data_IF_707978833998
#
_entry.id   IF_707978833998
#
_cell.length_a   1.000
_cell.length_b   1.000
_cell.length_c   1.000
_cell.angle_alpha   90.00
_cell.angle_beta   90.00
_cell.angle_gamma   90.00
#
_symmetry.space_group_name_H-M   'P 1'
#
loop_
_entity.id
_entity.type
_entity.pdbx_description
1 polymer ?
#
# COMPACT_ATOMS: atom_id res chain seq x y z
N UNK A 1 74.54 30.90 -17.15
CA UNK A 1 75.08 29.73 -16.54
C UNK A 1 73.92 29.99 -14.83
N UNK A 2 72.96 28.86 -15.35
CA UNK A 2 72.14 28.33 -13.46
C UNK A 2 71.48 26.97 -13.91
N UNK A 3 72.21 26.46 -12.96
CA UNK A 3 72.15 25.08 -13.09
C UNK A 3 70.65 24.76 -12.27
N UNK A 4 69.76 24.26 -12.95
CA UNK A 4 68.16 24.28 -12.09
C UNK A 4 68.37 22.29 -11.68
N UNK A 5 68.50 21.75 -10.41
CA UNK A 5 68.31 20.83 -10.22
C UNK A 5 66.85 20.19 -10.26
N UNK A 6 66.66 18.92 -10.70
CA UNK A 6 65.38 18.10 -11.08
C UNK A 6 65.47 17.08 -10.03
N UNK A 7 64.06 17.35 -9.12
CA UNK A 7 63.84 16.33 -7.74
C UNK A 7 63.11 15.21 -8.56
N UNK A 8 63.56 13.88 -8.06
CA UNK A 8 62.86 12.79 -8.45
C UNK A 8 61.05 12.63 -8.07
N UNK A 9 60.06 11.97 -9.00
CA UNK A 9 59.28 11.77 -8.78
C UNK A 9 58.94 10.33 -7.29
N UNK A 10 58.07 11.19 -6.28
CA UNK A 10 57.76 9.91 -5.66
C UNK A 10 56.64 9.01 -5.88
N UNK A 11 57.05 7.67 -6.05
CA UNK A 11 56.35 6.66 -6.39
C UNK A 11 54.95 6.48 -5.68
N UNK A 12 53.60 6.53 -5.64
CA UNK A 12 52.72 6.09 -5.09
C UNK A 12 52.23 4.38 -4.98
N UNK A 13 52.44 4.43 -3.60
CA UNK A 13 52.29 2.83 -3.09
C UNK A 13 50.78 2.79 -3.68
N UNK A 14 50.18 1.40 -4.49
CA UNK A 14 49.39 0.92 -3.92
C UNK A 14 48.72 0.12 -2.54
N UNK A 15 47.71 0.81 -2.16
CA UNK A 15 47.19 -0.38 -1.23
C UNK A 15 46.39 -1.72 -1.71
N UNK A 16 46.87 -2.68 -1.41
CA UNK A 16 45.79 -3.76 -1.72
C UNK A 16 44.92 -4.04 -0.67
N UNK A 17 43.66 -3.56 -1.00
CA UNK A 17 42.47 -3.83 -0.39
C UNK A 17 42.44 -5.58 -0.05
N UNK A 18 42.75 -6.02 1.60
CA UNK A 18 42.71 -7.81 1.33
C UNK A 18 41.39 -8.01 1.35
N UNK A 19 40.88 -8.73 0.40
CA UNK A 19 39.57 -9.56 0.09
C UNK A 19 39.52 -10.17 1.08
N UNK A 20 38.14 -10.70 2.65
CA UNK A 20 38.28 -11.33 3.59
C UNK A 20 37.62 -12.77 2.90
N UNK A 21 38.53 -13.78 3.10
CA UNK A 21 37.74 -14.86 2.11
C UNK A 21 36.67 -15.37 3.36
N UNK A 22 35.48 -15.66 3.00
CA UNK A 22 34.11 -16.34 3.66
C UNK A 22 34.41 -17.29 3.88
N UNK A 23 34.93 -17.79 5.19
CA UNK A 23 35.32 -18.88 5.81
C UNK A 23 33.66 -20.29 5.71
N UNK A 24 34.05 -20.69 4.69
CA UNK A 24 32.36 -21.79 4.27
C UNK A 24 32.53 -22.80 5.18
N UNK A 25 33.32 -23.18 6.12
CA UNK A 25 34.05 -24.29 6.87
C UNK A 25 33.35 -24.05 8.17
N UNK A 26 32.67 -23.06 9.25
CA UNK A 26 31.82 -22.62 9.90
C UNK A 26 30.09 -22.38 9.51
N UNK A 27 29.85 -22.21 7.95
CA UNK A 27 28.37 -22.37 7.24
C UNK A 27 27.79 -23.56 7.75
N UNK A 28 29.00 -24.42 6.77
CA UNK A 28 28.53 -25.63 6.81
C UNK A 28 28.12 -26.87 8.32
N UNK A 29 28.91 -26.48 9.39
CA UNK A 29 28.82 -26.69 10.46
C UNK A 29 27.35 -26.66 10.93
N UNK A 30 26.73 -25.52 10.82
CA UNK A 30 25.01 -25.17 11.37
C UNK A 30 24.36 -25.65 10.20
N UNK A 31 24.20 -25.62 8.83
CA UNK A 31 23.13 -25.64 8.05
C UNK A 31 23.06 -27.02 7.87
N UNK A 32 23.96 -27.56 7.58
CA UNK A 32 24.15 -29.32 7.47
C UNK A 32 23.25 -29.92 8.52
N UNK A 33 22.90 -30.07 10.01
CA UNK A 33 21.96 -30.47 11.06
C UNK A 33 20.42 -29.59 10.83
N UNK A 34 20.67 -28.60 10.21
CA UNK A 34 19.42 -27.83 10.03
C UNK A 34 18.39 -28.22 9.15
N UNK A 35 18.89 -28.82 8.07
CA UNK A 35 18.34 -29.35 6.75
C UNK A 35 18.08 -31.16 7.12
N UNK A 36 18.70 -31.72 7.96
CA UNK A 36 18.60 -33.08 8.35
C UNK A 36 18.02 -33.17 9.45
N UNK A 37 17.86 -31.69 10.16
CA UNK A 37 16.19 -31.79 10.95
C UNK A 37 14.75 -31.41 10.18
N UNK A 38 15.08 -30.23 9.17
CA UNK A 38 13.97 -30.54 8.37
C UNK A 38 13.22 -31.60 7.83
N UNK A 39 14.40 -32.51 6.79
CA UNK A 39 14.09 -33.62 6.43
C UNK A 39 13.39 -34.83 7.12
N UNK A 40 13.86 -34.71 8.88
CA UNK A 40 13.35 -35.63 9.32
C UNK A 40 11.88 -35.17 9.76
N UNK A 41 11.90 -33.88 9.96
CA UNK A 41 10.48 -33.54 10.08
C UNK A 41 9.50 -34.15 9.13
N UNK A 42 9.81 -33.73 7.75
CA UNK A 42 9.17 -33.91 6.97
C UNK A 42 8.77 -35.70 6.26
N UNK A 43 9.80 -36.31 7.06
CA UNK A 43 9.48 -37.87 6.95
C UNK A 43 8.74 -37.94 7.74
N UNK A 44 8.21 -37.60 9.21
CA UNK A 44 7.54 -37.82 10.45
C UNK A 44 6.21 -37.19 10.05
N UNK A 45 5.81 -36.76 9.39
CA UNK A 45 4.69 -36.08 9.08
C UNK A 45 4.12 -37.27 7.63
N UNK A 46 5.27 -37.42 6.60
CA UNK A 46 4.59 -38.49 6.20
C UNK A 46 4.31 -39.67 6.58
N UNK A 47 4.83 -39.93 7.83
CA UNK A 47 4.48 -41.12 8.31
C UNK A 47 3.28 -40.89 9.21
N UNK A 48 2.84 -40.40 9.60
CA UNK A 48 1.57 -39.89 10.65
C UNK A 48 0.27 -40.20 9.55
N UNK A 49 0.54 -39.62 8.15
CA UNK A 49 -1.24 -40.10 7.52
C UNK A 49 -1.40 -41.13 6.89
N UNK A 50 -1.14 -42.65 7.33
CA UNK A 50 -1.30 -43.84 7.01
C UNK A 50 -1.59 -44.42 7.84
N UNK A 51 -2.75 -44.40 8.22
CA UNK A 51 -4.06 -44.77 9.15
C UNK A 51 -4.81 -44.29 9.67
N UNK A 52 -6.42 -44.50 8.49
CA UNK A 52 -7.89 -44.92 9.12
C UNK A 52 -8.48 -44.92 8.09
N UNK A 53 -8.91 -46.18 8.60
CA UNK A 53 -9.86 -47.43 7.40
C UNK A 53 -11.26 -46.67 7.21
N UNK A 54 -11.43 -47.26 5.87
CA UNK A 54 -13.04 -47.53 5.74
C UNK A 54 -14.27 -47.41 6.86
N UNK A 55 -14.93 -46.65 6.62
CA UNK A 55 -16.49 -47.24 6.03
C UNK A 55 -17.57 -46.19 5.80
N UNK A 56 -17.86 -47.15 4.94
CA UNK A 56 -19.28 -46.76 4.24
C UNK A 56 -20.52 -47.26 4.97
N UNK A 57 -21.58 -46.79 5.09
CA UNK A 57 -22.92 -47.63 4.72
C UNK A 57 -23.68 -46.96 3.18
N UNK A 58 -24.06 -47.61 2.91
CA UNK A 58 -24.70 -47.96 1.22
C UNK A 58 -26.49 -47.36 1.83
N UNK A 59 -26.92 -46.68 0.48
CA UNK A 59 -28.39 -46.81 0.28
C UNK A 59 -29.50 -45.98 0.97
N UNK A 60 -30.74 -45.13 0.10
CA UNK A 60 -31.58 -45.76 -0.70
C UNK A 60 -32.00 -44.45 -1.32
N UNK A 61 -32.26 -44.69 -1.90
CA UNK A 61 -33.09 -43.41 -3.07
C UNK A 61 -34.56 -43.60 -3.01
N UNK A 62 -35.57 -43.26 -2.71
CA UNK A 62 -37.04 -42.97 -3.35
C UNK A 62 -37.55 -41.42 -3.59
N UNK A 63 -37.80 -41.21 -4.84
CA UNK A 63 -38.55 -40.66 -5.90
C UNK A 63 -39.54 -39.91 -5.38
N UNK A 64 -39.90 -38.77 -5.65
CA UNK A 64 -41.57 -38.38 -6.81
C UNK A 64 -42.56 -37.37 -5.71
N UNK A 65 -42.11 -36.14 -6.37
CA UNK A 65 -43.21 -35.34 -7.34
C UNK A 65 -44.10 -34.32 -6.44
N UNK A 66 -44.25 -32.61 -7.07
CA UNK A 66 -45.08 -32.36 -7.26
C UNK A 66 -46.05 -31.95 -6.27
N UNK A 67 -46.56 -30.22 -6.58
CA UNK A 67 -47.63 -29.80 -6.63
C UNK A 67 -47.93 -28.73 -5.28
N UNK A 68 -47.24 -27.42 -5.86
CA UNK A 68 -48.14 -26.03 -6.19
C UNK A 68 -49.65 -25.86 -5.10
N UNK A 69 -49.23 -23.97 -5.14
CA UNK A 69 -50.40 -23.43 -4.95
C UNK A 69 -50.93 -22.73 -3.76
N UNK A 70 -50.67 -21.67 -3.30
CA UNK A 70 -51.53 -20.82 -2.52
C UNK A 70 -51.21 -20.19 -1.87
N UNK A 71 -51.09 -18.70 -1.94
CA UNK A 71 -51.23 -17.62 -1.54
C UNK A 71 -51.88 -17.09 -0.23
N UNK A 72 -51.06 -16.58 0.81
CA UNK A 72 -51.42 -15.50 1.87
C UNK A 72 -50.58 -14.15 2.16
N UNK A 73 -51.35 -13.30 2.14
CA UNK A 73 -50.74 -12.15 2.72
C UNK A 73 -50.48 -12.42 4.54
N UNK A 74 -49.13 -11.86 5.18
CA UNK A 74 -49.64 -11.33 6.34
C UNK A 74 -48.35 -10.98 6.58
N UNK A 75 -48.71 -9.25 6.64
CA UNK A 75 -47.90 -7.82 7.46
C UNK A 75 -47.19 -8.58 8.69
N UNK A 76 -45.70 -8.32 8.70
CA UNK A 76 -45.15 -8.95 10.36
C UNK A 76 -43.77 -7.58 10.09
N UNK A 77 -43.51 -6.59 10.78
CA UNK A 77 -42.72 -5.75 10.76
C UNK A 77 -41.68 -6.49 11.21
N UNK A 78 -40.20 -5.80 10.38
CA UNK A 78 -38.87 -6.57 11.19
C UNK A 78 -38.05 -5.55 11.71
N UNK A 79 -37.55 -5.46 12.88
CA UNK A 79 -36.59 -4.05 12.93
C UNK A 79 -35.20 -4.03 12.15
N UNK A 80 -34.75 -2.99 11.95
CA UNK A 80 -33.94 -2.83 11.03
C UNK A 80 -32.56 -3.01 11.79
N UNK A 81 -31.30 -4.09 11.02
CA UNK A 81 -30.08 -3.54 11.77
C UNK A 81 -29.35 -3.25 10.50
N UNK A 82 -29.29 -2.48 10.58
CA UNK A 82 -28.53 -1.40 9.48
C UNK A 82 -26.48 -1.67 10.23
N UNK A 83 -26.93 -2.58 8.76
CA UNK A 83 -25.09 -2.91 8.92
C UNK A 83 -24.45 -1.58 7.79
N UNK A 84 -23.89 -0.95 8.44
CA UNK A 84 -23.24 0.34 8.18
C UNK A 84 -21.56 -0.34 7.80
N UNK A 85 -21.74 -0.84 5.75
CA UNK A 85 -20.64 -0.42 5.55
C UNK A 85 -20.59 0.57 5.39
N UNK A 86 -19.02 1.28 5.64
CA UNK A 86 -18.74 2.76 5.07
C UNK A 86 -17.93 2.29 3.95
N UNK A 87 -18.57 2.59 3.16
CA UNK A 87 -18.19 2.35 1.21
C UNK A 87 -17.51 3.92 1.31
N UNK A 88 -16.60 4.25 0.82
CA UNK A 88 -16.19 5.32 0.20
C UNK A 88 -16.75 5.50 -1.15
N UNK A 89 -17.97 6.55 -0.35
CA UNK A 89 -18.98 7.05 -2.03
C UNK A 89 -18.14 8.14 -2.24
N UNK A 90 -17.68 8.04 -2.98
CA UNK A 90 -17.59 9.66 -4.36
C UNK A 90 -18.63 9.70 -4.95
N UNK A 91 -19.31 10.72 -3.89
CA UNK A 91 -20.43 11.13 -4.62
C UNK A 91 -20.51 12.78 -4.82
N UNK A 92 -20.10 12.87 -6.32
CA UNK A 92 -19.96 13.61 -7.65
C UNK A 92 -21.43 14.60 -7.61
N UNK A 93 -21.77 15.73 -6.80
CA UNK A 93 -22.99 16.06 -7.24
C UNK A 93 -22.34 17.71 -6.46
N UNK A 94 -22.89 18.83 -7.99
CA UNK A 94 -22.62 19.90 -7.69
C UNK A 94 -23.53 20.75 -7.14
N UNK A 95 -23.69 21.01 -6.18
CA UNK A 95 -24.37 22.07 -5.32
C UNK A 95 -24.07 22.96 -4.15
N UNK A 96 -24.54 23.99 -4.10
CA UNK A 96 -23.82 25.49 -3.39
C UNK A 96 -23.65 24.90 -1.63
N UNK A 97 -22.43 25.15 -0.93
CA UNK A 97 -21.79 24.87 0.22
C UNK A 97 -23.25 24.75 1.18
N UNK A 98 -23.61 24.08 1.62
CA UNK A 98 -24.79 23.38 2.65
C UNK A 98 -23.60 22.76 3.47
N UNK A 99 -23.05 23.11 4.79
CA UNK A 99 -22.45 22.47 5.66
C UNK A 99 -23.17 20.99 5.95
N UNK A 100 -22.42 20.28 6.24
CA UNK A 100 -23.41 18.89 6.84
C UNK A 100 -22.21 18.14 8.13
N UNK A 101 -23.17 17.78 9.20
CA UNK A 101 -22.47 16.64 9.76
C UNK A 101 -22.48 15.45 9.63
N UNK A 102 -21.15 15.11 9.36
CA UNK A 102 -21.45 13.26 9.61
C UNK A 102 -20.39 12.87 10.56
N UNK A 103 -20.70 11.57 10.98
CA UNK A 103 -20.70 11.10 11.88
C UNK A 103 -19.51 10.33 11.76
N UNK A 104 -18.58 9.91 12.18
CA UNK A 104 -17.25 9.00 11.98
C UNK A 104 -17.19 8.23 13.88
N UNK A 105 -16.92 6.95 13.22
CA UNK A 105 -17.38 5.70 14.09
C UNK A 105 -15.97 5.83 14.90
N UNK A 106 -15.74 5.50 15.60
CA UNK A 106 -14.94 5.75 16.72
C UNK A 106 -13.85 4.20 16.58
N UNK A 107 -14.32 3.44 15.87
CA UNK A 107 -13.67 1.97 15.42
C UNK A 107 -12.91 2.18 14.44
N UNK A 108 -13.26 3.34 13.41
CA UNK A 108 -12.86 3.53 12.16
C UNK A 108 -11.83 4.30 11.96
N UNK A 109 -11.01 4.63 13.38
CA UNK A 109 -9.74 5.49 13.26
C UNK A 109 -8.47 4.61 12.59
N UNK A 110 -8.46 3.23 12.43
CA UNK A 110 -7.52 2.53 11.70
C UNK A 110 -8.25 1.75 10.39
N UNK A 111 -8.91 2.66 9.78
CA UNK A 111 -9.35 2.59 8.68
C UNK A 111 -9.05 3.84 7.18
N UNK A 112 -8.77 3.61 6.27
CA UNK A 112 -8.65 4.70 5.16
C UNK A 112 -6.88 4.85 5.05
N UNK A 113 -6.87 5.65 4.02
CA UNK A 113 -5.66 5.90 2.85
C UNK A 113 -4.89 6.57 3.84
N UNK A 114 -5.05 6.88 5.02
CA UNK A 114 -4.01 7.53 5.95
C UNK A 114 -3.36 6.99 7.41
N UNK A 115 -3.68 5.40 7.20
CA UNK A 115 -3.45 4.95 8.36
C UNK A 115 -1.88 5.31 8.56
N UNK A 116 -1.12 5.35 9.43
CA UNK A 116 0.12 5.01 9.55
C UNK A 116 0.26 3.49 10.59
N UNK A 117 1.54 2.70 9.33
CA UNK A 117 1.57 1.18 9.92
C UNK A 117 3.28 1.25 9.76
N UNK A 118 3.73 1.35 11.19
CA UNK A 118 4.98 1.50 10.95
C UNK A 118 5.90 0.33 12.27
N UNK A 119 7.04 1.12 12.69
CA UNK A 119 7.49 -0.43 14.15
C UNK A 119 7.07 0.19 15.53
N UNK A 120 6.05 1.72 15.39
CA UNK A 120 5.47 1.63 16.82
C UNK A 120 4.09 1.81 16.13
N UNK A 121 3.29 1.99 15.22
CA UNK A 121 2.04 1.60 14.95
C UNK A 121 1.34 0.31 13.64
N UNK A 122 1.42 -0.44 14.74
CA UNK A 122 1.07 -1.64 13.99
C UNK A 122 -0.06 -1.95 13.32
N UNK A 123 -1.00 -2.91 11.60
CA UNK A 123 -1.57 -2.65 11.31
C UNK A 123 -2.76 -3.18 12.31
N UNK A 124 -3.67 -2.88 12.81
CA UNK A 124 -4.86 -3.35 13.10
C UNK A 124 -6.02 -3.54 13.42
N UNK A 125 -6.07 -3.82 11.47
CA UNK A 125 -7.34 -4.43 10.44
C UNK A 125 -6.74 -6.11 10.68
N UNK A 126 -7.66 -7.31 10.21
CA UNK A 126 -6.89 -8.35 9.70
C UNK A 126 -7.21 -8.26 8.35
N UNK A 127 -6.77 -9.21 7.46
CA UNK A 127 -6.20 -9.40 5.90
C UNK A 127 -8.04 -9.15 5.35
N UNK A 128 -9.08 -10.04 6.29
CA UNK A 128 -10.34 -10.04 5.99
C UNK A 128 -11.40 -8.27 5.99
N UNK A 129 -10.91 -7.86 6.63
CA UNK A 129 -11.30 -5.99 6.86
C UNK A 129 -10.63 -5.23 6.03
N UNK A 130 -9.97 -5.68 5.59
CA UNK A 130 -9.38 -4.99 4.35
C UNK A 130 -10.02 -5.03 2.60
N UNK A 131 -10.27 -3.78 2.11
CA UNK A 131 -10.88 -4.27 0.75
C UNK A 131 -9.65 -4.29 -0.42
N UNK A 132 -9.41 -5.94 -0.47
CA UNK A 132 -8.02 -6.20 -1.07
C UNK A 132 -8.62 -6.42 -2.40
N UNK A 133 -7.53 -6.31 -3.19
CA UNK A 133 -7.94 -6.69 -4.80
C UNK A 133 -6.30 -7.17 -5.33
N UNK A 134 -6.78 -8.38 -6.29
CA UNK A 134 -5.17 -9.01 -6.75
C UNK A 134 -5.16 -7.95 -8.15
N UNK A 135 -3.79 -7.68 -8.00
CA UNK A 135 -3.06 -6.69 -8.57
C UNK A 135 -2.47 -7.43 -10.04
N UNK A 136 -2.73 -8.54 -10.28
CA UNK A 136 -2.25 -9.53 -11.25
C UNK A 136 -3.85 -9.57 -12.29
N UNK A 137 -4.66 -9.97 -11.33
CA UNK A 137 -6.11 -10.12 -12.54
C UNK A 137 -6.50 -8.79 -13.05
N UNK A 138 -6.11 -7.66 -11.91
CA UNK A 138 -6.54 -6.54 -12.54
C UNK A 138 -5.72 -5.77 -13.82
N UNK A 139 -4.54 -6.04 -13.59
CA UNK A 139 -3.74 -5.82 -14.48
C UNK A 139 -3.99 -6.04 -16.18
N UNK A 140 -4.59 -7.05 -16.17
CA UNK A 140 -5.28 -7.86 -17.59
C UNK A 140 -6.42 -7.82 -17.65
N UNK A 141 -6.83 -7.31 -16.95
CA UNK A 141 -8.66 -6.66 -17.08
C UNK A 141 -8.87 -6.06 -18.84
N UNK A 142 -7.75 -5.02 -19.25
CA UNK A 142 -7.71 -4.10 -20.27
C UNK A 142 -7.16 -5.07 -21.45
N UNK A 143 -7.54 -3.96 -22.68
CA UNK A 143 -6.37 -4.60 -24.17
C UNK A 143 -5.47 -4.86 -24.46
N UNK A 144 -4.71 -4.09 -23.21
CA UNK A 144 -3.40 -3.83 -23.42
C UNK A 144 -2.72 -3.91 -21.95
N UNK A 145 -1.56 -5.23 -21.61
CA UNK A 145 -0.82 -4.73 -20.76
C UNK A 145 0.19 -3.92 -20.55
N UNK A 146 -0.10 -2.56 -19.60
CA UNK A 146 1.10 -1.54 -19.95
C UNK A 146 1.91 -1.30 -18.39
N UNK A 147 2.07 -2.53 -17.59
CA UNK A 147 2.24 -2.44 -16.75
C UNK A 147 2.74 -4.22 -15.69
N UNK A 148 3.45 -4.80 -15.59
CA UNK A 148 3.57 -5.79 -15.00
C UNK A 148 3.89 -6.42 -13.52
N UNK A 149 3.67 -7.57 -13.13
CA UNK A 149 3.15 -7.94 -11.75
C UNK A 149 4.08 -9.08 -11.48
N UNK A 150 4.82 -8.29 -10.41
CA UNK A 150 6.03 -9.65 -10.00
C UNK A 150 5.54 -11.06 -9.27
N UNK A 151 4.30 -10.47 -8.47
CA UNK A 151 3.47 -12.03 -7.88
C UNK A 151 2.01 -11.85 -8.13
N UNK A 152 1.74 -13.25 -8.59
CA UNK A 152 0.72 -13.86 -9.19
C UNK A 152 -0.55 -13.46 -8.23
N UNK A 153 -0.29 -13.35 -6.30
CA UNK A 153 -1.02 -13.05 -5.31
C UNK A 153 -0.91 -12.13 -4.84
N UNK A 154 -0.35 -10.97 -4.96
CA UNK A 154 0.15 -9.76 -4.84
C UNK A 154 -1.24 -9.04 -4.94
N UNK A 155 -1.59 -8.18 -3.26
CA UNK A 155 -3.02 -7.99 -3.62
C UNK A 155 -2.62 -6.34 -2.93
N UNK A 156 -3.49 -5.53 -3.55
CA UNK A 156 -3.86 -3.93 -2.89
C UNK A 156 -5.15 -3.52 -2.79
N UNK A 157 -5.40 -2.58 -2.02
CA UNK A 157 -6.48 -1.78 -1.49
C UNK A 157 -7.51 -1.75 -3.22
N UNK A 158 -8.57 -1.50 -2.96
CA UNK A 158 -9.27 -1.73 -4.39
C UNK A 158 -9.01 0.17 -4.62
N UNK A 159 -9.19 1.06 -4.24
CA UNK A 159 -9.05 2.39 -4.20
C UNK A 159 -7.56 2.54 -5.01
N UNK A 160 -6.97 2.23 -4.33
CA UNK A 160 -5.22 2.02 -4.25
C UNK A 160 -4.95 1.62 -5.49
N UNK A 161 -5.49 0.42 -6.09
CA UNK A 161 -5.31 -0.36 -7.45
C UNK A 161 -5.88 0.73 -8.20
N UNK A 162 -6.88 1.23 -8.57
CA UNK A 162 -7.64 1.77 -9.41
C UNK A 162 -6.62 2.82 -9.76
N UNK A 163 -6.05 4.33 -9.09
CA UNK A 163 -5.53 4.54 -9.00
C UNK A 163 -4.31 4.28 -9.86
N UNK A 164 -3.57 2.95 -9.33
CA UNK A 164 -2.47 2.22 -9.88
C UNK A 164 -2.66 2.15 -11.13
N UNK A 165 -3.97 1.28 -11.35
CA UNK A 165 -4.13 1.02 -12.83
C UNK A 165 -4.01 2.47 -14.07
N UNK A 166 -4.67 3.32 -13.32
CA UNK A 166 -4.73 5.20 -14.22
C UNK A 166 -3.33 5.60 -14.46
N UNK A 167 -2.80 5.71 -13.57
CA UNK A 167 -1.02 6.21 -13.16
C UNK A 167 -0.31 5.09 -14.55
N UNK A 168 -0.70 3.80 -14.56
CA UNK A 168 -0.03 2.91 -15.33
C UNK A 168 0.00 3.12 -16.92
N UNK A 169 -1.36 3.09 -16.89
CA UNK A 169 -2.13 3.60 -18.17
C UNK A 169 -1.28 4.68 -19.04
N UNK A 170 -1.88 5.45 -18.13
CA UNK A 170 -0.71 7.43 -18.52
C UNK A 170 0.16 7.56 -18.97
N UNK A 171 1.30 6.17 -17.87
CA UNK A 171 2.73 6.15 -18.07
C UNK A 171 2.92 5.68 -19.35
N UNK A 172 2.12 4.70 -19.78
CA UNK A 172 2.47 3.79 -20.93
C UNK A 172 1.82 4.97 -22.11
N UNK A 173 1.07 5.49 -22.32
CA UNK A 173 0.29 6.38 -23.21
C UNK A 173 1.53 7.52 -23.13
N UNK A 174 2.29 8.19 -22.25
CA UNK A 174 3.00 9.25 -22.52
C UNK A 174 4.52 8.67 -22.67
N UNK A 175 4.90 7.73 -22.54
CA UNK A 175 6.48 7.05 -22.89
C UNK A 175 6.55 5.86 -23.76
N UNK A 176 5.40 5.56 -23.76
CA UNK A 176 5.22 3.76 -24.97
C UNK A 176 6.17 2.66 -23.92
N UNK A 177 6.03 2.65 -22.70
CA UNK A 177 7.18 2.45 -21.82
C UNK A 177 5.82 0.74 -21.10
N UNK A 178 5.98 -0.13 -21.27
CA UNK A 178 5.69 -1.33 -20.29
C UNK A 178 6.69 -2.61 -19.62
N UNK A 179 7.80 -1.96 -19.43
CA UNK A 179 8.73 -2.65 -18.56
C UNK A 179 9.02 -2.19 -17.39
N UNK A 180 7.74 -1.42 -16.82
CA UNK A 180 7.56 -1.53 -15.09
C UNK A 180 7.27 -2.72 -14.91
N UNK A 181 7.40 -3.16 -13.10
CA UNK A 181 6.88 -4.08 -12.58
C UNK A 181 6.65 -3.66 -11.12
N UNK A 182 5.59 -4.24 -11.03
CA UNK A 182 4.96 -3.72 -9.53
C UNK A 182 5.12 -5.16 -8.71
N UNK A 183 5.26 -5.04 -7.54
CA UNK A 183 5.42 -6.26 -6.65
C UNK A 183 4.89 -5.58 -5.06
N UNK A 184 4.96 -6.73 -4.16
CA UNK A 184 4.79 -6.39 -2.54
C UNK A 184 6.09 -6.30 -2.38
N UNK A 185 6.40 -5.32 -0.87
CA UNK A 185 7.37 -5.83 0.11
C UNK A 185 6.86 -6.33 0.83
N UNK A 186 8.46 -6.47 2.37
CA UNK A 186 8.76 -6.93 3.20
C UNK A 186 8.08 -6.46 4.50
N UNK A 187 7.50 -5.29 4.36
CA UNK A 187 7.39 -4.33 5.05
C UNK A 187 5.99 -4.81 5.78
N UNK A 188 5.79 -4.29 6.94
CA UNK A 188 4.56 -4.07 7.61
C UNK A 188 3.54 -3.35 7.35
N UNK A 189 4.07 -2.29 6.12
CA UNK A 189 3.00 -1.48 5.64
C UNK A 189 2.60 -1.92 4.16
N UNK A 190 3.01 -3.15 3.80
CA UNK A 190 2.51 -4.11 2.41
C UNK A 190 1.15 -4.51 3.11
N UNK A 191 0.59 -4.97 4.18
CA UNK A 191 0.08 -5.79 4.54
C UNK A 191 -1.34 -4.91 4.48
N UNK A 192 -1.67 -3.18 4.43
CA UNK A 192 -2.59 -2.33 4.36
C UNK A 192 -2.70 -2.60 2.45
N UNK A 193 -2.19 -3.20 1.91
CA UNK A 193 -2.33 -3.18 -0.02
C UNK A 193 -2.59 -1.64 0.11
N UNK A 194 -1.91 -0.58 0.81
CA UNK A 194 -2.00 0.89 0.01
C UNK A 194 -0.28 0.83 -0.52
N UNK A 195 0.57 0.17 -0.44
CA UNK A 195 2.02 0.01 -0.71
C UNK A 195 2.46 -0.61 -1.86
N UNK A 196 2.99 0.01 -2.77
CA UNK A 196 3.91 -1.60 -3.68
C UNK A 196 5.70 -1.21 -3.67
N UNK A 197 6.20 -1.72 -4.61
CA UNK A 197 7.17 -1.69 -5.04
C UNK A 197 7.58 -1.76 -6.17
N UNK A 198 7.97 -0.47 -7.13
CA UNK A 198 8.52 -0.99 -8.48
C UNK A 198 10.17 -0.98 -9.00
N UNK A 199 9.97 -1.64 -10.28
CA UNK A 199 11.29 -1.55 -11.00
C UNK A 199 11.51 -1.93 -12.47
N UNK A 200 12.26 -1.73 -13.00
CA UNK A 200 12.36 -1.51 -14.29
C UNK A 200 12.80 -3.25 -14.62
N UNK A 201 12.00 -3.33 -16.14
CA UNK A 201 12.58 -4.58 -16.44
C UNK A 201 13.54 -4.45 -17.61
N UNK A 202 14.39 -4.30 -18.27
CA UNK A 202 15.47 -4.35 -19.26
C UNK A 202 15.23 -5.30 -20.71
N UNK A 203 14.38 -6.08 -20.11
CA UNK A 203 14.00 -7.06 -21.54
C UNK A 203 14.94 -8.43 -21.80
N UNK A 204 16.44 -8.03 -21.37
CA UNK A 204 17.41 -8.82 -21.53
C UNK A 204 17.72 -10.08 -20.67
N UNK A 205 16.77 -10.24 -19.67
CA UNK A 205 16.65 -10.33 -18.26
C UNK A 205 17.00 -9.99 -17.05
N UNK A 206 17.64 -9.00 -17.44
CA UNK A 206 18.02 -8.23 -16.02
C UNK A 206 17.12 -6.72 -15.83
N UNK A 207 17.00 -6.51 -14.25
CA UNK A 207 15.73 -5.69 -13.82
C UNK A 207 16.81 -4.56 -12.37
N UNK A 208 15.91 -3.74 -12.47
CA UNK A 208 16.69 -2.96 -11.39
C UNK A 208 15.72 -2.30 -10.37
N UNK A 209 15.15 -1.83 -9.48
CA UNK A 209 14.71 -1.05 -8.50
C UNK A 209 14.18 0.13 -9.67
N UNK A 210 13.60 0.78 -9.67
CA UNK A 210 13.37 2.08 -9.96
C UNK A 210 13.81 3.49 -9.17
N UNK A 211 14.42 3.88 -9.45
CA UNK A 211 14.66 5.18 -9.40
C UNK A 211 15.40 6.32 -10.34
N UNK A 212 14.71 7.06 -10.28
CA UNK A 212 14.16 8.55 -11.57
C UNK A 212 15.38 9.12 -11.42
N UNK A 213 16.71 9.31 -10.84
CA UNK A 213 17.56 10.01 -11.08
C UNK A 213 18.24 8.76 -12.12
N UNK A 214 18.65 7.63 -11.36
CA UNK A 214 19.19 6.94 -12.14
C UNK A 214 18.72 6.49 -13.92
N UNK A 215 17.63 6.48 -13.70
CA UNK A 215 16.83 6.03 -14.93
C UNK A 215 15.94 7.49 -15.39
N UNK A 216 16.31 8.23 -15.98
CA UNK A 216 15.21 9.38 -16.27
C UNK A 216 14.39 9.54 -17.36
N UNK A 217 14.73 8.32 -18.17
CA UNK A 217 13.09 8.08 -19.09
C UNK A 217 12.08 7.68 -18.44
N UNK A 218 12.49 7.04 -17.12
CA UNK A 218 11.04 6.74 -16.08
C UNK A 218 11.16 8.16 -15.23
N UNK A 219 11.62 8.87 -15.45
CA UNK A 219 11.02 10.15 -13.98
C UNK A 219 9.32 10.45 -14.39
N UNK A 220 8.88 10.15 -15.54
CA UNK A 220 7.46 10.23 -15.50
C UNK A 220 6.62 10.35 -14.13
N UNK A 221 6.77 8.70 -13.66
CA UNK A 221 6.47 8.45 -12.49
C UNK A 221 6.53 9.52 -11.22
N UNK A 222 7.70 9.74 -11.07
CA UNK A 222 8.06 10.35 -9.78
C UNK A 222 7.42 11.94 -9.89
N UNK A 223 7.44 12.12 -11.31
CA UNK A 223 6.51 13.88 -11.58
C UNK A 223 5.50 14.07 -11.21
N UNK A 224 4.88 12.80 -11.49
CA UNK A 224 3.21 12.38 -11.49
C UNK A 224 2.67 12.07 -10.66
N UNK A 225 3.21 10.99 -10.01
CA UNK A 225 2.68 9.98 -8.87
C UNK A 225 2.17 10.66 -8.21
N UNK A 226 1.96 12.04 -7.31
CA UNK A 226 1.31 12.76 -6.70
C UNK A 226 -0.33 13.43 -7.42
N UNK A 227 -0.33 13.58 -8.45
CA UNK A 227 -1.80 13.35 -9.86
C UNK A 227 -2.84 12.11 -9.68
N UNK A 228 -1.67 10.74 -8.73
CA UNK A 228 -2.77 9.49 -8.67
C UNK A 228 -2.70 9.22 -7.25
N UNK A 229 -2.62 10.39 -6.38
CA UNK A 229 -2.56 10.15 -5.17
C UNK A 229 -1.07 8.88 -4.44
N UNK A 230 -0.25 9.27 -5.06
CA UNK A 230 0.88 8.31 -4.27
C UNK A 230 1.71 9.05 -4.19
N UNK A 231 2.46 8.91 -2.99
CA UNK A 231 4.31 9.27 -2.91
C UNK A 231 4.76 8.14 -2.65
N UNK A 232 6.12 8.87 -2.51
CA UNK A 232 7.46 7.67 -2.09
C UNK A 232 7.28 7.79 -0.81
N UNK A 233 7.24 6.42 -0.59
CA UNK A 233 6.69 6.05 1.06
C UNK A 233 8.36 6.03 2.12
N UNK A 234 9.47 6.13 1.32
CA UNK A 234 10.76 5.88 2.35
C UNK A 234 11.54 7.18 1.44
N UNK A 235 11.34 8.32 1.51
CA UNK A 235 11.83 9.67 0.51
C UNK A 235 13.62 9.05 1.16
N UNK A 236 14.20 9.66 0.44
CA UNK A 236 16.06 9.51 0.98
C UNK A 236 15.65 11.20 2.21
N UNK A 237 16.63 11.26 3.45
CA UNK A 237 16.96 12.16 4.15
C UNK A 237 15.90 12.30 5.16
N UNK A 238 14.96 11.20 5.15
CA UNK A 238 13.73 11.09 6.26
C UNK A 238 13.52 9.94 7.26
N UNK A 239 15.09 9.04 7.18
CA UNK A 239 14.93 8.01 8.03
C UNK A 239 14.89 8.05 9.37
N UNK A 240 15.08 9.58 9.89
CA UNK A 240 14.44 9.95 10.77
C UNK A 240 13.25 9.92 11.79
N UNK A 241 12.34 10.28 10.45
CA UNK A 241 11.23 10.09 10.77
C UNK A 241 9.95 8.86 10.20
N UNK A 242 10.82 7.92 9.50
CA UNK A 242 10.06 7.14 8.92
C UNK A 242 10.60 5.70 9.77
N UNK A 243 11.92 5.56 9.98
CA UNK A 243 12.56 4.54 10.14
C UNK A 243 13.32 3.46 9.56
N UNK A 244 13.07 4.24 8.14
CA UNK A 244 13.75 3.39 7.29
C UNK A 244 14.68 4.12 6.71
N UNK A 245 15.55 3.69 5.91
CA UNK A 245 16.50 4.21 5.04
C UNK A 245 15.31 4.48 3.86
N UNK A 246 16.20 5.60 3.14
CA UNK A 246 15.57 6.13 1.89
C UNK A 246 15.20 4.89 0.56
N UNK A 247 13.96 4.61 0.20
CA UNK A 247 13.53 4.08 -1.00
C UNK A 247 12.80 4.26 -2.05
N UNK A 248 13.33 4.79 -3.10
CA UNK A 248 12.73 5.64 -4.35
C UNK A 248 12.02 4.86 -4.94
N UNK A 249 12.28 3.47 -4.74
CA UNK A 249 10.58 2.54 -5.96
C UNK A 249 9.77 2.46 -4.65
N UNK A 250 9.78 2.38 -3.14
CA UNK A 250 7.82 1.95 -2.84
C UNK A 250 7.22 3.06 -2.39
N UNK A 251 6.30 3.37 -3.14
CA UNK A 251 4.65 3.90 -3.13
C UNK A 251 3.84 3.40 -2.48
N UNK A 252 3.17 5.03 -1.71
CA UNK A 252 2.50 4.74 -1.21
C UNK A 252 1.03 5.94 -1.09
N UNK A 253 0.24 4.45 -1.49
CA UNK A 253 -1.17 5.29 -1.52
C UNK A 253 -1.92 6.27 -0.51
N UNK A 254 -1.86 7.43 -0.64
CA UNK A 254 -2.68 8.62 0.20
C UNK A 254 -3.49 9.47 0.19
N UNK A 255 -4.03 9.40 -0.96
CA UNK A 255 -5.32 9.72 -1.88
C UNK A 255 -4.40 11.54 -2.20
N UNK A 256 -5.20 11.88 -3.03
CA UNK A 256 -4.83 12.43 -4.54
C UNK A 256 -4.59 14.62 -3.56
N UNK A 257 -5.18 15.07 -2.74
CA UNK A 257 -5.08 16.07 -2.32
C UNK A 257 -3.89 16.19 -1.31
N UNK A 258 -4.23 14.71 -0.65
CA UNK A 258 -2.65 14.70 0.31
C UNK A 258 -1.43 14.23 0.01
N UNK A 259 -1.35 13.74 -1.47
CA UNK A 259 -0.42 13.52 -2.10
C UNK A 259 0.85 14.89 -2.80
N UNK A 260 -0.49 15.55 -3.40
CA UNK A 260 -0.23 17.16 -3.89
C UNK A 260 0.72 17.53 -2.91
N UNK A 261 0.04 17.82 -2.06
CA UNK A 261 0.59 18.87 -0.85
C UNK A 261 2.12 18.26 0.07
N UNK A 262 2.05 16.73 0.02
CA UNK A 262 3.04 16.17 0.57
C UNK A 262 4.20 16.55 -0.58
N UNK A 263 3.92 15.63 -1.70
CA UNK A 263 5.24 16.18 -2.89
C UNK A 263 5.64 17.92 -3.03
N UNK A 264 4.89 18.99 -2.47
CA UNK A 264 4.52 20.25 -3.05
C UNK A 264 5.95 20.54 -1.85
N UNK A 265 5.67 20.06 -0.50
CA UNK A 265 6.53 20.26 0.85
C UNK A 265 6.93 19.53 1.24
N UNK A 266 7.90 18.41 -0.04
CA UNK A 266 9.01 17.50 0.17
C UNK A 266 8.64 17.20 2.14
N UNK A 267 7.31 16.07 2.12
CA UNK A 267 6.97 15.94 3.37
C UNK A 267 7.31 14.03 2.94
N UNK A 268 7.35 13.44 4.26
CA UNK A 268 6.57 11.82 4.43
C UNK A 268 6.08 11.84 4.79
N UNK A 269 5.04 10.63 5.22
CA UNK A 269 3.72 10.48 5.59
C UNK A 269 3.74 11.16 7.15
N UNK A 270 4.69 10.18 7.94
CA UNK A 270 4.71 11.04 9.43
C UNK A 270 4.82 12.46 9.61
N UNK A 271 5.31 13.00 8.83
CA UNK A 271 5.68 14.63 9.22
C UNK A 271 4.40 15.28 8.41
N UNK A 272 3.80 15.26 7.41
CA UNK A 272 2.47 15.60 7.08
C UNK A 272 0.99 14.77 8.38
N UNK A 273 1.16 13.76 8.58
CA UNK A 273 0.23 13.71 9.58
C UNK A 273 0.79 14.24 10.98
N UNK A 274 1.82 14.48 11.60
CA UNK A 274 1.81 15.32 12.10
C UNK A 274 1.82 16.99 11.84
N UNK A 275 1.71 17.39 11.13
CA UNK A 275 1.27 18.38 10.39
C UNK A 275 -0.36 18.56 10.58
N UNK A 276 -1.04 18.01 9.89
CA UNK A 276 -2.83 17.88 10.14
C UNK A 276 -2.89 17.45 11.23
N UNK A 277 -2.57 17.30 11.77
CA UNK A 277 -3.31 16.65 13.49
C UNK A 277 -3.19 18.45 14.27
N UNK A 278 -2.11 19.35 13.51
CA UNK A 278 -2.62 20.43 14.87
C UNK A 278 -3.07 21.37 14.26
N UNK A 279 -4.36 21.06 12.83
CA UNK A 279 -5.10 21.76 11.94
C UNK A 279 -6.73 21.27 12.86
N UNK A 280 -7.69 22.06 12.30
CA UNK A 280 -8.73 22.13 13.09
C UNK A 280 -9.59 22.70 12.13
N UNK A 281 -11.10 22.27 11.96
CA UNK A 281 -12.29 22.65 11.27
C UNK A 281 -12.40 23.79 11.24
N UNK A 282 -11.81 24.99 11.91
CA UNK A 282 -12.02 26.54 12.26
C UNK A 282 -10.22 27.12 11.52
N UNK A 283 -9.22 26.21 11.63
CA UNK A 283 -8.22 26.71 10.64
C UNK A 283 -7.70 25.58 10.10
N UNK A 284 -8.47 25.00 8.96
CA UNK A 284 -8.39 23.82 8.13
C UNK A 284 -6.73 24.01 7.30
N UNK A 285 -6.12 23.19 6.78
CA UNK A 285 -4.82 23.07 6.01
C UNK A 285 -6.01 23.49 4.52
N UNK A 286 -5.31 23.92 3.89
CA UNK A 286 -5.51 24.51 2.62
C UNK A 286 -4.61 24.31 1.14
N UNK A 287 -5.83 23.31 0.68
CA UNK A 287 -4.98 22.77 -0.97
C UNK A 287 -5.29 22.44 -1.61
N UNK A 288 -4.90 23.18 -2.78
CA UNK A 288 -5.46 23.42 -4.09
C UNK A 288 -5.28 22.45 -5.21
N UNK A 289 -5.57 21.64 -5.87
CA UNK A 289 -5.26 20.54 -6.68
C UNK A 289 -5.99 20.57 -7.95
N UNK A 290 -5.29 21.35 -8.99
CA UNK A 290 -6.12 21.95 -10.37
C UNK A 290 -6.64 22.75 -10.01
N UNK A 291 -7.96 22.65 -10.52
CA UNK A 291 -8.86 23.50 -10.25
C UNK A 291 -10.15 23.40 -8.58
N UNK A 292 -9.44 22.31 -7.85
CA UNK A 292 -10.43 22.58 -6.35
C UNK A 292 -9.34 22.51 -5.53
N UNK A 293 -10.58 23.22 -4.75
CA UNK A 293 -9.96 23.78 -3.38
C UNK A 293 -10.51 22.99 -2.15
N UNK A 294 -9.31 22.19 -1.33
CA UNK A 294 -9.90 21.22 -0.10
C UNK A 294 -9.16 22.08 1.32
N UNK A 295 -10.02 21.62 1.78
CA UNK A 295 -10.13 22.03 3.28
C UNK A 295 -10.19 20.43 4.23
N UNK A 296 -8.56 20.46 4.78
CA UNK A 296 -8.05 19.64 5.39
C UNK A 296 -8.13 19.83 6.76
N UNK A 297 -8.35 18.85 7.68
CA UNK A 297 -8.24 18.98 9.19
C UNK A 297 -8.61 17.78 9.93
N UNK A 298 -7.90 18.08 11.41
CA UNK A 298 -8.32 16.70 12.06
C UNK A 298 -9.19 16.47 13.01
N UNK A 299 -10.00 15.62 13.22
CA UNK A 299 -10.72 15.15 14.17
C UNK A 299 -10.77 14.43 15.11
N UNK A 300 -10.15 14.63 16.72
CA UNK A 300 -9.21 13.83 17.37
C UNK A 300 -10.68 13.22 18.15
N UNK A 301 -10.52 11.07 18.31
CA UNK A 301 -11.45 10.16 18.97
C UNK A 301 -11.29 10.17 20.21
N UNK A 302 -11.90 10.56 21.41
CA UNK A 302 -11.79 10.47 22.97
C UNK A 302 -12.13 9.50 23.19
N UNK A 303 -11.31 8.02 22.94
CA UNK A 303 -12.35 6.50 23.97
C UNK A 303 -12.49 5.95 22.84
N UNK A 304 -14.00 5.39 22.47
CA UNK A 304 -14.55 4.76 22.71
C UNK A 304 -16.21 5.01 21.96
N UNK A 305 -16.28 6.25 22.08
CA UNK A 305 -17.41 7.26 21.28
C UNK A 305 -17.39 7.58 19.94
N UNK A 306 -18.44 7.97 18.96
CA UNK A 306 -18.34 8.59 17.61
C UNK A 306 -18.44 9.28 17.72
N UNK A 307 -17.23 10.62 17.16
CA UNK A 307 -17.40 12.01 16.85
C UNK A 307 -18.07 12.38 15.75
N UNK A 308 -18.18 13.52 15.32
CA UNK A 308 -18.70 14.73 14.21
C UNK A 308 -17.92 15.56 13.58
N UNK A 309 -17.85 15.60 12.55
CA UNK A 309 -17.18 16.58 11.70
C UNK A 309 -18.08 17.46 10.90
N UNK A 310 -18.03 18.65 10.55
CA UNK A 310 -18.53 19.52 10.03
C UNK A 310 -17.89 19.45 8.08
N UNK A 311 -18.65 19.24 7.37
CA UNK A 311 -17.90 18.69 6.27
C UNK A 311 -18.53 19.77 5.09
N UNK A 312 -18.21 20.51 4.03
CA UNK A 312 -18.54 21.20 2.78
C UNK A 312 -18.36 20.01 1.68
N UNK A 313 -19.59 20.13 0.40
CA UNK A 313 -19.20 19.96 -0.30
C UNK A 313 -18.86 18.04 -1.13
N UNK A 314 -18.05 17.75 -1.79
CA UNK A 314 -17.66 16.32 -1.89
C UNK A 314 -16.11 16.29 -0.56
N UNK A 315 -16.40 15.28 0.79
CA UNK A 315 -15.28 14.84 1.35
C UNK A 315 -15.29 13.31 1.46
N UNK A 316 -14.12 13.16 2.05
CA UNK A 316 -12.98 11.77 2.17
C UNK A 316 -12.85 12.09 4.17
N UNK A 317 -12.66 11.08 4.40
CA UNK A 317 -12.53 10.84 6.17
C UNK A 317 -11.70 9.89 6.15
N UNK A 318 -10.26 9.46 6.68
CA UNK A 318 -9.49 8.68 6.78
C UNK A 318 -9.03 8.27 8.04
N UNK A 319 -9.01 7.57 8.96
CA UNK A 319 -8.37 7.28 10.31
C UNK A 319 -6.93 7.21 9.95
N UNK A 320 -6.35 7.70 11.00
CA UNK A 320 -4.50 7.45 10.97
C UNK A 320 -3.87 6.07 11.63
N UNK A 321 -4.73 5.78 12.10
CA UNK A 321 -4.35 4.57 13.09
C UNK A 321 -3.63 4.95 14.49
N UNK A 322 -3.50 6.53 14.78
CA UNK A 322 -3.16 7.23 15.78
C UNK A 322 -4.16 7.59 17.06
N UNK A 323 -5.62 7.39 16.63
CA UNK A 323 -6.34 8.09 17.10
C UNK A 323 -7.33 9.44 16.85
N UNK A 324 -7.39 9.39 15.36
CA UNK A 324 -8.42 10.32 15.14
C UNK A 324 -8.29 10.11 13.49
N UNK A 325 -8.86 11.14 12.84
CA UNK A 325 -9.28 11.20 11.87
C UNK A 325 -8.77 12.54 10.96
N UNK A 326 -8.43 12.65 9.37
CA UNK A 326 -7.85 13.33 9.05
C UNK A 326 -9.45 13.62 7.80
N UNK A 327 -9.73 14.70 7.88
CA UNK A 327 -10.87 14.70 6.99
C UNK A 327 -10.41 15.81 5.76
N UNK A 328 -10.93 15.86 4.54
CA UNK A 328 -10.75 16.30 3.43
C UNK A 328 -11.84 16.58 3.15
N UNK A 329 -12.38 17.98 2.47
CA UNK A 329 -13.50 18.20 1.81
C UNK A 329 -13.44 19.70 0.87
N UNK A 330 -14.13 19.39 -0.34
CA UNK A 330 -14.37 20.50 -1.18
C UNK A 330 -14.91 22.17 -0.78
#
# INVERSE_FOLDING_TARGET
>A
MSNRSEKPAKKRGGSHAKRRKVRYDRIAVVVIPLILIIVLIVLLCVRGCSRSKDNTPKNTAVTTASQQSGADETTTTAPDTATSTTSLTTTTAEKAADSEKVKLSASGVKEGSLILVNSEHALQLSQEELNLKNVYEASRNGDTVTYRVGYTDFLMDADALEHLGEMMDDFYTATGYSSLEVFGGDYAETQTGLSFNLKINFGDGTSDYYNAEKYPDYSWISEHAAEYGFVVRYPEDKDEYTGQSGRSYVFRYVGEPHAAYMQEHDLCLEEYLDEVQSRTEKDPLEITVGDTDYKVFYVPVGGTNDVTATVTGAYTASGDNMGGYIVACE
#
